data_IF_704776627774
#
_entry.id   IF_704776627774
#
_cell.length_a   1.000
_cell.length_b   1.000
_cell.length_c   1.000
_cell.angle_alpha   90.00
_cell.angle_beta   90.00
_cell.angle_gamma   90.00
#
_symmetry.space_group_name_H-M   'P 1'
#
loop_
_entity.id
_entity.type
_entity.pdbx_description
1 polymer ?
#
# COMPACT_ATOMS: atom_id res chain seq x y z
N UNK A 1 -44.11 -52.33 57.41
CA UNK A 1 -45.26 -52.97 58.65
C UNK A 1 -45.41 -51.67 59.54
N UNK A 2 -46.74 -50.88 59.99
CA UNK A 2 -47.22 -50.51 60.84
C UNK A 2 -46.93 -49.22 60.98
N UNK A 3 -47.55 -48.00 60.92
CA UNK A 3 -48.57 -47.99 62.07
C UNK A 3 -48.44 -46.28 61.94
N UNK A 4 -48.75 -45.38 61.57
CA UNK A 4 -49.87 -44.28 62.61
C UNK A 4 -49.39 -43.39 63.51
N UNK A 5 -50.33 -41.78 63.24
CA UNK A 5 -50.72 -40.97 63.76
C UNK A 5 -50.10 -40.10 64.82
N UNK A 6 -49.38 -39.04 64.31
CA UNK A 6 -49.50 -37.85 65.59
C UNK A 6 -50.58 -36.95 65.13
N UNK A 7 -51.88 -36.43 65.96
CA UNK A 7 -53.06 -35.77 65.68
C UNK A 7 -52.51 -34.36 66.44
N UNK A 8 -53.24 -33.39 66.18
CA UNK A 8 -53.60 -32.42 67.27
C UNK A 8 -52.99 -30.54 67.10
N UNK A 9 -53.67 -29.20 67.02
CA UNK A 9 -53.38 -28.05 66.66
C UNK A 9 -54.03 -27.06 66.23
N UNK A 10 -55.40 -26.97 65.75
CA UNK A 10 -55.78 -25.85 65.63
C UNK A 10 -55.20 -24.50 66.47
N UNK A 11 -55.01 -23.36 65.55
CA UNK A 11 -55.35 -21.64 66.55
C UNK A 11 -55.07 -21.38 64.78
N UNK A 12 -56.16 -20.22 64.63
CA UNK A 12 -56.58 -18.63 63.63
C UNK A 12 -55.36 -18.22 63.95
N UNK A 13 -54.74 -17.57 62.63
CA UNK A 13 -54.95 -16.15 62.50
C UNK A 13 -53.95 -15.78 61.40
N UNK A 14 -54.65 -15.06 60.67
CA UNK A 14 -53.98 -14.14 59.75
C UNK A 14 -53.54 -14.76 58.29
N UNK A 15 -54.20 -14.87 57.17
CA UNK A 15 -53.41 -14.27 55.74
C UNK A 15 -52.43 -13.35 55.34
N UNK A 16 -51.72 -13.92 54.58
CA UNK A 16 -50.70 -13.04 53.64
C UNK A 16 -51.03 -13.89 52.13
N UNK A 17 -51.17 -12.44 51.43
CA UNK A 17 -51.56 -12.60 50.01
C UNK A 17 -50.74 -13.50 49.41
N UNK A 18 -51.73 -14.18 47.99
CA UNK A 18 -50.97 -15.17 46.92
C UNK A 18 -50.60 -14.45 45.82
N UNK A 19 -49.86 -13.91 45.56
CA UNK A 19 -50.00 -13.10 43.89
C UNK A 19 -49.79 -14.41 43.17
N UNK A 20 -50.72 -14.79 42.30
CA UNK A 20 -51.35 -15.26 41.18
C UNK A 20 -50.18 -14.95 39.85
N UNK A 21 -49.16 -16.13 39.80
CA UNK A 21 -48.20 -15.47 37.93
C UNK A 21 -49.25 -15.75 36.99
N UNK A 22 -48.84 -14.50 36.28
CA UNK A 22 -49.69 -14.05 34.97
C UNK A 22 -48.95 -14.64 33.89
N UNK A 23 -50.38 -15.32 32.54
CA UNK A 23 -49.99 -16.15 32.01
C UNK A 23 -48.83 -15.34 30.83
N UNK A 24 -47.90 -15.53 30.03
CA UNK A 24 -46.98 -14.80 29.72
C UNK A 24 -47.33 -15.09 27.65
N UNK A 25 -47.23 -13.63 27.10
CA UNK A 25 -47.83 -13.66 25.83
C UNK A 25 -46.81 -14.97 24.72
N UNK A 26 -47.79 -15.50 23.76
CA UNK A 26 -47.66 -15.94 22.71
C UNK A 26 -46.34 -15.62 21.76
N UNK A 27 -46.07 -16.41 20.78
CA UNK A 27 -44.46 -16.11 20.08
C UNK A 27 -45.41 -15.13 18.75
N UNK A 28 -45.67 -13.85 18.66
CA UNK A 28 -45.56 -13.19 17.70
C UNK A 28 -44.79 -13.41 16.20
N UNK A 29 -44.93 -13.62 15.50
CA UNK A 29 -44.65 -13.81 14.25
C UNK A 29 -43.22 -12.18 13.94
N UNK A 30 -42.62 -13.22 13.81
CA UNK A 30 -41.28 -12.21 13.13
C UNK A 30 -41.39 -11.71 11.75
N UNK A 31 -41.97 -10.32 11.60
CA UNK A 31 -42.10 -9.67 10.75
C UNK A 31 -40.78 -9.39 10.25
N UNK A 32 -40.31 -9.30 8.93
CA UNK A 32 -39.21 -9.68 8.60
C UNK A 32 -38.86 -8.29 7.95
N UNK A 33 -37.65 -7.32 9.15
CA UNK A 33 -37.54 -5.93 8.74
C UNK A 33 -36.93 -6.08 7.54
N UNK A 34 -37.24 -5.51 6.31
CA UNK A 34 -36.53 -4.96 4.59
C UNK A 34 -34.84 -4.79 5.50
N UNK A 35 -33.93 -4.89 4.87
CA UNK A 35 -32.54 -4.87 5.25
C UNK A 35 -32.55 -4.03 3.98
N UNK A 36 -32.70 -2.24 4.86
CA UNK A 36 -32.25 -1.11 4.03
C UNK A 36 -30.95 -1.18 3.48
N UNK A 37 -31.29 -1.71 1.64
CA UNK A 37 -30.08 -1.42 1.36
C UNK A 37 -28.89 -0.32 1.20
N UNK A 38 -27.91 -0.47 1.80
CA UNK A 38 -26.98 0.36 2.48
C UNK A 38 -26.21 0.84 1.03
N UNK A 39 -26.77 2.43 0.86
CA UNK A 39 -26.18 2.91 -0.01
C UNK A 39 -24.80 2.74 -0.46
N UNK A 40 -23.83 2.06 -1.75
CA UNK A 40 -22.53 2.09 -1.68
C UNK A 40 -21.78 2.54 -1.39
N UNK A 41 -20.92 2.39 -0.73
CA UNK A 41 -19.90 3.92 -0.13
C UNK A 41 -18.91 4.25 -1.52
N UNK A 42 -18.72 5.51 -1.12
CA UNK A 42 -18.13 6.61 -2.45
C UNK A 42 -17.14 5.62 -2.49
N UNK A 43 -16.83 5.42 -3.90
CA UNK A 43 -15.00 4.63 -4.17
C UNK A 43 -13.86 5.46 -3.29
N UNK A 44 -13.57 4.58 -2.93
CA UNK A 44 -12.05 5.15 -2.23
C UNK A 44 -11.12 5.94 -3.26
N UNK A 45 -10.62 7.19 -2.74
CA UNK A 45 -10.32 7.94 -3.41
C UNK A 45 -9.09 7.15 -4.10
N UNK A 46 -8.13 7.67 -5.35
CA UNK A 46 -7.08 7.40 -5.71
C UNK A 46 -6.01 8.17 -4.84
N UNK A 47 -4.96 6.99 -4.08
CA UNK A 47 -3.67 7.49 -3.42
C UNK A 47 -2.83 8.53 -4.38
N UNK A 48 -3.23 9.68 -3.71
CA UNK A 48 -2.33 10.83 -4.07
C UNK A 48 -1.49 11.34 -3.24
N UNK A 49 -0.26 12.12 -3.85
CA UNK A 49 0.68 12.60 -2.74
C UNK A 49 0.91 14.22 -3.43
N UNK A 50 1.61 15.49 -2.45
CA UNK A 50 1.89 16.45 -3.15
C UNK A 50 2.80 16.06 -4.07
N UNK A 51 2.73 17.24 -5.16
CA UNK A 51 3.44 17.13 -6.12
C UNK A 51 4.97 17.56 -6.40
N UNK A 52 5.54 17.90 -4.46
CA UNK A 52 6.51 17.90 -4.35
C UNK A 52 7.70 17.05 -4.04
N UNK A 53 6.69 16.07 -3.88
CA UNK A 53 7.36 14.23 -4.43
C UNK A 53 8.15 13.99 -5.61
N UNK A 54 7.27 14.42 -6.51
CA UNK A 54 7.71 14.62 -8.57
C UNK A 54 9.16 15.62 -8.45
N UNK A 55 8.82 16.79 -7.52
CA UNK A 55 10.03 17.32 -7.61
C UNK A 55 11.38 17.10 -6.88
N UNK A 56 10.98 16.13 -5.87
CA UNK A 56 11.75 15.80 -5.27
C UNK A 56 12.63 14.62 -5.85
N UNK A 57 12.31 13.99 -6.96
CA UNK A 57 12.50 13.42 -7.75
C UNK A 57 13.82 13.30 -8.58
N UNK A 58 13.21 14.76 -9.16
CA UNK A 58 14.12 15.45 -10.05
C UNK A 58 15.24 16.15 -9.70
N UNK A 59 15.21 16.40 -8.18
CA UNK A 59 16.79 17.04 -7.32
C UNK A 59 17.84 17.30 -8.14
N UNK A 60 18.23 15.60 -8.26
CA UNK A 60 19.51 15.18 -8.50
C UNK A 60 19.93 15.84 -9.94
N UNK A 61 19.23 15.57 -11.22
CA UNK A 61 19.00 16.36 -11.84
C UNK A 61 19.06 17.76 -12.22
N UNK A 62 18.10 18.51 -11.35
CA UNK A 62 18.32 19.82 -11.30
C UNK A 62 19.81 20.62 -10.94
N UNK A 63 19.78 19.45 -9.99
CA UNK A 63 21.43 19.83 -9.37
C UNK A 63 22.76 19.87 -10.33
N UNK A 64 22.12 19.26 -11.61
CA UNK A 64 22.98 19.31 -12.71
C UNK A 64 22.69 20.20 -13.91
N UNK A 65 22.17 21.14 -13.53
CA UNK A 65 21.02 21.92 -14.92
C UNK A 65 20.58 21.27 -15.45
N UNK A 66 20.04 20.16 -15.23
CA UNK A 66 19.07 18.86 -16.48
C UNK A 66 17.56 19.56 -16.18
N UNK A 67 16.77 20.26 -16.85
CA UNK A 67 15.43 19.97 -17.03
C UNK A 67 14.63 18.87 -16.95
N UNK A 68 14.17 18.93 -16.20
CA UNK A 68 13.27 17.61 -15.86
C UNK A 68 11.56 17.53 -16.68
N UNK A 69 11.37 18.88 -17.14
CA UNK A 69 9.68 18.75 -18.20
C UNK A 69 9.47 17.87 -18.79
N UNK A 70 10.39 17.16 -19.36
CA UNK A 70 10.33 16.55 -20.22
C UNK A 70 9.73 14.52 -19.68
N UNK A 71 10.22 14.56 -18.41
CA UNK A 71 10.38 13.35 -17.86
C UNK A 71 8.67 13.31 -17.17
N UNK A 72 8.67 14.76 -16.49
CA UNK A 72 7.60 14.91 -15.72
C UNK A 72 5.85 14.97 -17.06
N UNK A 73 6.43 14.75 -17.91
CA UNK A 73 5.23 14.93 -19.48
C UNK A 73 4.81 13.19 -19.61
N UNK A 74 6.32 13.00 -19.54
CA UNK A 74 6.34 11.83 -19.75
C UNK A 74 5.44 10.41 -18.60
N UNK A 75 5.86 11.19 -17.92
CA UNK A 75 4.97 10.56 -16.15
C UNK A 75 3.49 10.72 -16.82
N UNK A 76 2.86 11.37 -17.50
CA UNK A 76 1.47 12.32 -17.09
C UNK A 76 1.40 13.32 -16.08
N UNK A 77 2.73 14.15 -15.40
CA UNK A 77 2.33 15.18 -14.64
C UNK A 77 2.54 16.36 -15.38
N UNK A 78 0.91 17.02 -15.27
CA UNK A 78 1.35 18.34 -15.64
C UNK A 78 2.63 19.49 -15.10
N UNK A 79 3.50 20.17 -16.16
CA UNK A 79 4.56 20.46 -15.89
C UNK A 79 4.27 21.95 -15.76
N UNK A 80 3.14 22.28 -15.47
CA UNK A 80 2.64 23.43 -14.63
C UNK A 80 2.35 23.25 -13.29
N UNK A 81 2.51 22.14 -13.24
CA UNK A 81 1.76 21.94 -11.68
C UNK A 81 2.92 21.82 -10.92
N UNK A 82 4.22 21.79 -11.20
CA UNK A 82 5.61 22.63 -10.20
C UNK A 82 5.53 23.80 -9.73
N UNK A 83 4.50 24.48 -10.33
CA UNK A 83 4.53 26.33 -9.86
C UNK A 83 3.34 26.18 -8.79
N UNK A 84 2.46 25.14 -8.37
CA UNK A 84 1.49 25.12 -8.03
C UNK A 84 1.80 24.38 -6.49
N UNK A 85 1.96 25.21 -5.35
CA UNK A 85 2.20 24.87 -4.13
C UNK A 85 0.40 24.13 -4.17
N UNK A 86 0.94 22.61 -3.16
CA UNK A 86 0.14 21.86 -2.75
C UNK A 86 -0.78 21.40 -3.85
N UNK A 87 0.05 21.23 -5.44
CA UNK A 87 -1.01 20.33 -6.17
C UNK A 87 -1.15 18.77 -5.78
N UNK A 88 -1.97 18.30 -6.26
CA UNK A 88 -1.90 16.44 -5.87
C UNK A 88 -1.34 15.70 -7.36
N UNK A 89 -0.58 14.50 -6.98
CA UNK A 89 0.00 13.69 -7.74
C UNK A 89 -1.02 12.26 -7.62
N UNK A 90 -1.10 11.62 -8.52
CA UNK A 90 -1.45 10.19 -8.31
C UNK A 90 -0.20 9.14 -8.05
N UNK A 91 -0.32 8.45 -7.08
CA UNK A 91 1.22 7.40 -7.12
C UNK A 91 1.59 6.56 -7.59
N UNK A 92 1.04 6.46 -9.06
CA UNK A 92 1.61 5.61 -9.94
C UNK A 92 2.01 6.45 -11.05
N UNK A 93 1.53 7.99 -11.07
CA UNK A 93 2.47 9.23 -11.85
C UNK A 93 4.00 9.16 -11.32
N UNK A 94 3.88 9.64 -9.73
CA UNK A 94 5.06 9.02 -9.03
C UNK A 94 6.23 8.01 -9.26
N UNK A 95 5.46 6.48 -9.52
CA UNK A 95 6.62 5.55 -10.22
C UNK A 95 6.68 5.59 -11.28
N UNK A 96 6.09 6.12 -12.20
CA UNK A 96 6.33 6.26 -14.21
C UNK A 96 7.72 7.43 -14.08
N UNK A 97 7.75 8.59 -13.08
CA UNK A 97 8.42 9.47 -12.95
C UNK A 97 9.61 8.99 -12.63
N UNK A 98 9.73 7.73 -11.28
CA UNK A 98 10.89 7.23 -10.83
C UNK A 98 11.36 5.96 -11.72
N UNK A 99 10.37 5.14 -12.55
CA UNK A 99 10.95 4.42 -13.61
C UNK A 99 11.65 5.12 -14.93
N UNK A 100 11.35 6.52 -15.34
CA UNK A 100 11.39 7.17 -16.66
C UNK A 100 12.98 7.65 -16.14
N UNK A 101 13.14 8.26 -14.52
CA UNK A 101 14.72 8.94 -14.30
C UNK A 101 15.12 7.78 -14.36
N UNK A 102 15.65 6.47 -14.07
CA UNK A 102 16.10 5.36 -13.88
C UNK A 102 16.62 5.03 -14.97
N UNK A 103 15.34 5.00 -16.01
CA UNK A 103 15.72 4.37 -17.77
C UNK A 103 16.63 5.25 -18.17
N UNK A 104 16.12 6.38 -18.46
CA UNK A 104 17.16 7.73 -19.12
C UNK A 104 18.75 7.99 -18.52
N UNK A 105 18.57 7.81 -17.37
CA UNK A 105 20.14 8.07 -16.45
C UNK A 105 20.88 6.98 -16.33
N UNK A 106 20.57 5.82 -16.61
CA UNK A 106 20.72 4.90 -15.81
C UNK A 106 21.48 4.69 -14.36
N UNK A 107 20.66 5.30 -13.80
CA UNK A 107 21.25 6.06 -12.12
C UNK A 107 19.52 5.27 -11.37
N UNK A 108 19.82 3.95 -10.11
CA UNK A 108 19.12 4.32 -9.55
C UNK A 108 18.99 4.76 -8.07
N UNK A 109 20.35 5.76 -7.63
CA UNK A 109 20.07 6.98 -7.13
C UNK A 109 19.65 8.64 -7.77
N UNK A 110 19.57 8.25 -9.03
CA UNK A 110 18.85 9.83 -9.78
C UNK A 110 19.65 10.84 -9.29
N UNK A 111 20.77 10.42 -9.56
CA UNK A 111 22.32 11.89 -9.45
C UNK A 111 21.88 12.18 -7.66
N UNK A 112 21.46 11.93 -6.65
CA UNK A 112 21.84 12.36 -5.49
C UNK A 112 23.31 11.59 -4.74
N UNK A 113 23.88 10.95 -4.91
CA UNK A 113 25.15 10.69 -4.32
C UNK A 113 26.51 11.08 -5.46
N UNK A 114 27.66 10.82 -4.99
CA UNK A 114 28.94 11.22 -5.54
C UNK A 114 29.20 10.23 -7.03
N UNK A 115 28.49 9.05 -7.13
CA UNK A 115 28.23 8.63 -8.68
C UNK A 115 27.45 7.63 -8.50
N UNK A 116 26.96 7.55 -9.83
CA UNK A 116 25.56 7.05 -10.36
C UNK A 116 25.93 5.73 -9.92
N UNK A 117 24.74 4.70 -9.46
CA UNK A 117 24.47 3.50 -9.16
C UNK A 117 23.40 2.85 -10.21
N UNK A 118 24.14 2.27 -11.03
CA UNK A 118 23.97 1.63 -12.34
C UNK A 118 22.71 0.79 -12.50
N UNK A 119 21.75 0.79 -13.35
CA UNK A 119 20.62 -0.44 -13.04
C UNK A 119 21.35 -2.12 -13.06
N UNK A 120 20.73 -2.18 -12.13
CA UNK A 120 20.90 -3.60 -11.56
C UNK A 120 21.29 -3.83 -10.27
N UNK A 121 22.12 -2.81 -9.78
CA UNK A 121 22.99 -2.35 -8.33
C UNK A 121 22.21 -2.90 -7.82
N UNK A 122 21.01 -2.34 -7.31
CA UNK A 122 19.88 -3.00 -6.32
C UNK A 122 19.23 -4.04 -6.78
N UNK A 123 19.38 -4.75 -7.72
CA UNK A 123 19.18 -6.28 -8.09
C UNK A 123 20.20 -7.07 -7.61
N UNK A 124 21.67 -6.42 -7.67
CA UNK A 124 22.40 -7.48 -6.67
C UNK A 124 22.52 -7.30 -5.07
N UNK A 125 21.96 -6.19 -4.83
CA UNK A 125 21.74 -6.06 -3.24
C UNK A 125 20.64 -7.24 -2.96
N UNK A 126 19.48 -7.06 -3.57
CA UNK A 126 18.41 -8.00 -3.50
C UNK A 126 18.55 -9.29 -3.22
N UNK A 127 19.38 -9.80 -4.23
CA UNK A 127 19.93 -11.14 -4.38
C UNK A 127 20.68 -11.68 -3.91
N UNK A 128 21.82 -10.97 -2.99
CA UNK A 128 22.45 -11.27 -1.91
C UNK A 128 21.66 -11.29 -0.93
N UNK A 129 20.42 -10.86 -0.20
CA UNK A 129 19.69 -11.08 0.54
C UNK A 129 19.03 -11.86 0.67
N UNK A 130 18.19 -12.37 -0.58
CA UNK A 130 17.21 -13.63 -0.79
C UNK A 130 17.45 -14.77 -0.29
N UNK A 131 18.71 -15.33 -0.51
CA UNK A 131 18.71 -16.66 -0.02
C UNK A 131 19.53 -16.54 1.77
N UNK A 132 18.99 -16.16 2.28
CA UNK A 132 19.59 -15.67 3.57
C UNK A 132 18.36 -16.44 4.47
N UNK A 133 18.90 -16.98 5.79
CA UNK A 133 17.37 -17.97 6.51
C UNK A 133 16.59 -16.77 7.43
N UNK A 134 17.05 -15.84 7.67
CA UNK A 134 16.28 -14.70 8.22
C UNK A 134 16.84 -12.76 7.77
N UNK A 135 15.58 -12.56 8.39
CA UNK A 135 15.66 -10.91 8.41
C UNK A 135 17.12 -10.03 8.38
N UNK A 136 17.56 -10.60 9.70
CA UNK A 136 18.27 -10.08 10.03
C UNK A 136 19.79 -10.10 8.72
N UNK A 137 19.70 -11.73 8.66
CA UNK A 137 20.89 -12.10 7.84
C UNK A 137 21.10 -10.89 6.53
N UNK A 138 19.75 -10.79 5.95
CA UNK A 138 19.31 -11.17 4.80
C UNK A 138 19.89 -9.07 5.00
N UNK A 139 19.35 -8.61 5.92
CA UNK A 139 19.59 -6.73 6.33
C UNK A 139 21.07 -6.65 6.07
N UNK A 140 21.85 -7.97 6.86
CA UNK A 140 23.81 -7.95 6.53
C UNK A 140 23.63 -7.86 5.65
N UNK A 141 23.62 -8.91 4.59
CA UNK A 141 24.09 -9.18 3.30
C UNK A 141 23.91 -7.80 2.12
N UNK A 142 22.57 -7.50 2.05
CA UNK A 142 21.92 -6.57 1.88
C UNK A 142 22.75 -4.95 2.15
N UNK A 143 22.68 -4.84 3.20
CA UNK A 143 23.73 -3.75 3.63
C UNK A 143 25.59 -3.73 3.43
N UNK A 144 25.61 -4.83 3.52
CA UNK A 144 27.35 -5.54 2.38
C UNK A 144 27.43 -5.06 1.90
N UNK A 145 26.57 -5.35 0.46
CA UNK A 145 26.60 -5.13 -0.97
C UNK A 145 26.35 -3.60 -1.27
N UNK A 146 25.40 -3.26 -0.53
CA UNK A 146 25.43 -1.97 -0.33
C UNK A 146 26.69 -0.78 -0.47
N UNK A 147 27.18 -1.24 0.65
CA UNK A 147 28.28 -0.49 1.02
C UNK A 147 29.62 -0.26 0.10
N UNK A 148 29.68 -1.81 -0.87
CA UNK A 148 30.64 -2.29 -1.89
C UNK A 148 30.27 -0.80 -3.18
N UNK A 149 28.84 -0.91 -3.32
CA UNK A 149 28.69 0.01 -4.55
C UNK A 149 28.93 1.47 -3.98
N UNK A 150 28.47 1.96 -2.74
CA UNK A 150 28.66 3.01 -3.12
C UNK A 150 29.53 3.64 -1.54
N UNK A 151 30.24 4.75 -1.38
CA UNK A 151 30.94 5.77 -0.84
C UNK A 151 30.66 6.80 0.43
N UNK A 152 29.68 7.28 -0.28
CA UNK A 152 28.70 8.44 -0.05
C UNK A 152 27.87 8.13 1.52
N UNK A 153 27.30 6.81 1.31
CA UNK A 153 26.37 6.83 2.24
C UNK A 153 26.28 4.34 3.10
N UNK A 154 26.03 4.30 3.76
CA UNK A 154 25.83 2.85 4.09
C UNK A 154 24.79 2.80 5.20
N UNK A 155 23.94 1.80 4.50
CA UNK A 155 23.13 0.95 5.55
C UNK A 155 23.61 0.36 6.86
N UNK A 156 23.01 0.56 8.10
CA UNK A 156 23.68 -0.01 9.12
C UNK A 156 22.64 -0.33 10.33
N UNK A 157 22.29 -1.82 10.56
CA UNK A 157 21.65 -2.31 11.76
C UNK A 157 21.59 -1.87 13.18
N UNK A 158 20.93 -1.56 13.29
CA UNK A 158 21.05 -0.79 14.76
C UNK A 158 19.66 -1.24 15.58
N UNK A 159 20.24 -1.08 17.41
CA UNK A 159 19.10 -1.62 18.30
C UNK A 159 19.14 -0.22 19.05
N UNK A 160 17.97 -0.08 19.67
CA UNK A 160 17.34 0.63 20.60
C UNK A 160 16.67 0.07 21.91
N UNK A 161 17.37 -0.25 22.51
CA UNK A 161 17.25 -1.54 23.91
C UNK A 161 17.39 -2.64 23.51
N UNK A 162 16.33 -3.63 23.96
CA UNK A 162 16.57 -4.88 23.35
C UNK A 162 14.93 -5.16 22.87
N UNK A 163 14.60 -3.83 22.61
CA UNK A 163 12.87 -4.30 22.02
C UNK A 163 12.92 -3.72 20.64
N UNK A 164 13.60 -2.80 20.50
CA UNK A 164 13.85 -2.08 18.87
C UNK A 164 14.86 -2.60 18.18
N UNK A 165 14.73 -3.07 17.23
CA UNK A 165 15.78 -3.24 16.02
C UNK A 165 15.62 -2.11 14.65
N UNK A 166 16.45 -1.71 14.07
CA UNK A 166 16.42 -0.42 12.80
C UNK A 166 17.78 -0.76 11.89
N UNK A 167 17.13 -0.35 10.58
CA UNK A 167 17.74 0.38 9.69
C UNK A 167 18.02 1.24 9.76
N UNK A 168 19.56 2.07 9.79
CA UNK A 168 19.95 3.52 9.79
C UNK A 168 20.86 3.73 8.41
N UNK A 169 20.89 5.14 8.00
CA UNK A 169 21.30 5.64 6.93
C UNK A 169 22.68 6.08 7.45
N UNK A 170 23.72 5.94 7.26
CA UNK A 170 25.25 6.61 7.80
C UNK A 170 26.01 6.53 7.02
N UNK A 171 26.05 8.27 6.54
CA UNK A 171 26.32 9.37 5.63
C UNK A 171 27.88 9.65 5.91
N UNK A 172 28.91 9.03 4.62
CA UNK A 172 30.19 9.87 4.57
C UNK A 172 30.70 10.82 4.07
N UNK A 173 29.54 11.75 3.45
CA UNK A 173 29.80 13.06 2.93
C UNK A 173 28.90 13.97 3.07
N UNK A 174 28.96 15.20 3.66
CA UNK A 174 27.95 15.54 3.88
C UNK A 174 26.90 16.61 2.89
N UNK A 175 27.37 16.28 1.85
CA UNK A 175 26.52 16.73 0.57
C UNK A 175 25.06 15.60 0.62
N UNK A 176 25.69 14.56 0.76
CA UNK A 176 24.47 13.66 0.74
C UNK A 176 23.86 13.59 1.86
N UNK A 177 24.44 13.38 2.82
CA UNK A 177 23.69 13.92 4.19
C UNK A 177 22.95 14.99 4.69
N UNK A 178 23.10 16.15 3.50
CA UNK A 178 22.42 17.61 3.47
C UNK A 178 20.71 17.33 2.66
N UNK A 179 21.38 16.10 1.97
CA UNK A 179 19.76 15.85 0.83
C UNK A 179 18.67 15.39 1.47
N UNK A 180 17.56 15.81 2.10
CA UNK A 180 16.47 15.43 2.68
C UNK A 180 15.58 14.03 2.34
N UNK A 181 15.90 14.20 0.46
CA UNK A 181 15.10 13.11 -0.26
C UNK A 181 15.87 11.98 -0.49
N UNK A 182 17.23 12.22 -0.85
CA UNK A 182 17.87 11.08 -0.43
C UNK A 182 17.24 10.01 0.89
N UNK A 183 17.51 10.48 2.02
CA UNK A 183 17.00 9.98 3.22
C UNK A 183 15.75 9.42 2.94
N UNK A 184 14.64 9.87 2.59
CA UNK A 184 13.41 9.60 2.41
C UNK A 184 13.33 8.37 1.50
N UNK A 185 14.32 8.50 0.01
CA UNK A 185 14.00 7.77 -1.03
C UNK A 185 14.92 6.10 0.11
N UNK A 186 16.18 6.36 0.23
CA UNK A 186 16.57 4.93 0.85
C UNK A 186 15.78 4.47 1.60
N UNK A 187 15.17 5.09 2.98
CA UNK A 187 14.72 4.27 3.83
C UNK A 187 13.49 3.61 3.43
N UNK A 188 12.93 4.61 2.48
CA UNK A 188 11.36 3.95 1.65
C UNK A 188 11.59 2.42 1.35
N UNK A 189 12.62 2.65 -0.30
CA UNK A 189 13.38 1.65 -0.45
C UNK A 189 13.22 0.60 0.26
N UNK A 190 14.34 0.73 1.17
CA UNK A 190 14.89 -0.46 2.30
C UNK A 190 13.49 -1.01 3.03
N UNK A 191 12.62 0.08 3.53
CA UNK A 191 11.57 -0.49 4.25
C UNK A 191 10.91 -1.52 3.37
N UNK A 192 10.71 -0.82 2.01
CA UNK A 192 9.67 -1.62 1.18
C UNK A 192 10.26 -3.17 0.93
N UNK A 193 11.71 -2.94 0.65
CA UNK A 193 12.48 -4.21 0.30
C UNK A 193 12.02 -5.66 1.14
N UNK A 194 12.37 -4.94 2.37
CA UNK A 194 12.59 -6.10 4.03
C UNK A 194 11.52 -6.62 4.29
N UNK A 195 10.11 -5.44 4.29
CA UNK A 195 8.59 -5.72 4.11
C UNK A 195 8.44 -6.75 3.39
N UNK A 196 9.03 -6.95 1.85
CA UNK A 196 8.72 -7.76 0.95
C UNK A 196 9.13 -8.99 1.60
N UNK A 197 11.04 -8.79 1.63
CA UNK A 197 11.26 -10.12 2.00
C UNK A 197 10.43 -11.12 3.49
N UNK A 198 10.16 -10.63 4.06
CA UNK A 198 9.27 -11.65 4.93
C UNK A 198 7.71 -11.68 4.70
N UNK A 199 7.42 -11.49 3.58
CA UNK A 199 5.96 -11.91 3.44
C UNK A 199 4.69 -10.71 3.07
N UNK A 200 5.67 -9.38 2.94
CA UNK A 200 4.79 -8.24 2.59
C UNK A 200 4.63 -7.41 4.54
N UNK A 201 4.94 -7.93 5.54
CA UNK A 201 4.02 -7.22 6.86
C UNK A 201 5.35 -7.19 7.56
N UNK A 202 6.26 -5.71 7.45
CA UNK A 202 6.81 -5.28 8.32
C UNK A 202 6.53 -4.55 9.21
N UNK A 203 5.94 -4.37 9.93
CA UNK A 203 4.92 -2.98 10.65
C UNK A 203 5.98 -2.12 11.49
N UNK A 204 6.39 -0.76 10.97
CA UNK A 204 7.63 -0.20 11.42
C UNK A 204 7.06 0.85 12.46
N UNK A 205 7.31 0.71 13.80
CA UNK A 205 7.06 1.38 15.30
C UNK A 205 7.46 2.96 14.87
N UNK A 206 8.40 3.30 14.16
CA UNK A 206 8.67 5.11 13.29
C UNK A 206 9.86 4.94 12.85
N UNK A 207 9.93 6.13 12.13
CA UNK A 207 10.67 6.93 11.11
C UNK A 207 11.30 7.62 12.02
N UNK A 208 12.59 7.70 11.69
CA UNK A 208 13.40 8.73 12.45
C UNK A 208 14.53 9.70 11.25
N UNK A 209 14.18 10.77 11.36
CA UNK A 209 14.64 11.79 10.33
C UNK A 209 15.91 12.52 10.67
N UNK A 210 16.62 12.80 9.80
CA UNK A 210 18.34 14.17 10.51
C UNK A 210 17.97 14.78 9.99
N UNK A 211 17.09 15.63 9.60
CA UNK A 211 16.63 16.52 8.99
C UNK A 211 15.88 17.32 9.56
N UNK A 212 15.58 18.75 9.34
CA UNK A 212 14.37 19.95 10.21
C UNK A 212 12.97 19.20 9.10
N UNK A 213 12.24 19.12 9.97
CA UNK A 213 10.52 18.75 9.43
C UNK A 213 10.16 20.13 8.23
N UNK A 214 10.22 19.48 6.74
CA UNK A 214 10.07 20.16 5.88
C UNK A 214 8.36 20.38 5.17
N UNK A 215 8.36 21.23 4.97
CA UNK A 215 6.93 22.05 4.91
C UNK A 215 5.84 20.95 3.62
N UNK A 216 6.58 20.13 3.34
CA UNK A 216 5.76 18.85 2.59
C UNK A 216 5.20 18.21 3.26
N UNK A 217 5.68 18.16 4.64
CA UNK A 217 5.78 16.83 5.88
C UNK A 217 3.92 16.42 6.21
N UNK A 218 3.21 16.99 5.71
CA UNK A 218 1.68 16.54 5.35
C UNK A 218 1.49 15.18 4.75
N UNK A 219 2.57 15.19 3.37
CA UNK A 219 2.48 14.25 2.36
C UNK A 219 3.10 13.07 2.65
N UNK A 220 3.48 12.66 3.89
CA UNK A 220 4.12 12.08 4.13
C UNK A 220 3.41 10.44 4.82
N UNK A 221 2.06 10.64 4.91
CA UNK A 221 1.11 9.97 5.58
C UNK A 221 0.88 8.69 4.53
N UNK A 222 1.44 8.58 3.49
CA UNK A 222 0.81 7.51 2.52
C UNK A 222 2.33 6.92 2.21
N UNK A 223 3.72 7.62 2.09
CA UNK A 223 4.74 7.09 2.20
C UNK A 223 5.22 6.60 3.46
N UNK A 224 4.82 6.82 4.40
CA UNK A 224 5.68 6.46 6.10
C UNK A 224 4.85 6.28 7.16
N UNK A 225 3.79 4.92 6.66
CA UNK A 225 3.06 4.81 7.39
C UNK A 225 2.79 4.25 9.32
N UNK A 226 4.04 5.62 9.62
CA UNK A 226 4.20 5.20 11.53
C UNK A 226 4.38 6.40 11.73
N UNK A 227 4.39 6.75 13.29
CA UNK A 227 5.18 8.12 13.74
C UNK A 227 6.25 8.64 13.24
N UNK A 228 6.92 9.98 13.13
CA UNK A 228 7.73 10.49 12.15
C UNK A 228 8.63 11.03 13.40
N UNK A 229 9.66 11.13 13.84
CA UNK A 229 11.00 12.03 14.55
C UNK A 229 11.61 13.25 13.19
N UNK A 230 11.35 14.04 13.73
CA UNK A 230 13.07 15.07 12.88
C UNK A 230 13.80 15.45 13.44
N UNK A 231 14.66 15.95 13.01
CA UNK A 231 15.69 16.13 13.92
C UNK A 231 16.99 15.22 14.73
N UNK A 232 16.34 13.86 14.43
CA UNK A 232 16.97 12.89 15.52
C UNK A 232 18.28 12.95 15.04
N UNK A 233 19.25 11.90 15.50
CA UNK A 233 21.09 11.74 15.46
C UNK A 233 21.39 11.32 13.95
N UNK A 234 20.29 9.87 13.54
CA UNK A 234 20.40 9.57 12.48
C UNK A 234 18.85 9.18 11.67
N UNK A 235 19.13 8.96 10.67
CA UNK A 235 17.51 8.73 9.65
C UNK A 235 17.56 7.10 9.94
N UNK A 236 16.51 6.85 10.14
CA UNK A 236 16.29 5.52 10.67
C UNK A 236 14.64 4.75 10.40
N UNK A 237 14.44 3.72 10.25
CA UNK A 237 13.12 2.82 9.71
C UNK A 237 13.59 1.82 11.69
N UNK A 238 12.59 2.00 12.46
CA UNK A 238 12.82 0.90 13.47
C UNK A 238 11.62 0.31 13.51
N UNK A 239 11.67 -1.34 13.87
CA UNK A 239 10.68 -2.57 13.96
C UNK A 239 10.91 -3.12 15.52
N UNK A 240 10.00 -4.04 15.73
CA UNK A 240 10.33 -5.11 16.79
C UNK A 240 11.34 -5.91 16.98
N UNK A 241 12.23 -5.89 17.30
CA UNK A 241 13.68 -6.83 17.53
C UNK A 241 13.62 -8.33 17.29
N UNK A 242 12.18 -9.01 17.60
CA UNK A 242 12.48 -10.10 17.14
C UNK A 242 11.66 -10.61 15.76
N UNK A 243 11.45 -9.54 15.05
CA UNK A 243 11.16 -9.45 13.74
C UNK A 243 12.58 -9.70 13.10
N UNK A 244 13.76 -9.66 13.36
CA UNK A 244 14.79 -9.89 12.88
C UNK A 244 15.20 -11.24 12.42
N UNK A 245 14.41 -12.64 13.14
CA UNK A 245 14.01 -13.74 13.29
C UNK A 245 13.32 -14.00 12.24
N UNK A 246 12.55 -13.29 11.76
CA UNK A 246 11.42 -13.84 10.41
C UNK A 246 12.30 -14.15 9.22
N UNK A 247 11.58 -15.31 9.08
CA UNK A 247 12.38 -16.17 7.87
C UNK A 247 12.14 -15.09 6.53
N UNK A 248 13.35 -14.92 5.76
CA UNK A 248 12.92 -15.02 4.24
C UNK A 248 12.22 -15.99 3.56
N UNK A 249 10.75 -15.72 2.91
CA UNK A 249 10.03 -16.34 2.32
C UNK A 249 10.00 -16.08 0.70
N UNK A 250 10.65 -15.51 0.31
CA UNK A 250 10.28 -15.58 -1.38
C UNK A 250 11.81 -15.88 -2.39
N UNK A 251 10.76 -16.75 -3.02
CA UNK A 251 11.54 -17.73 -4.38
C UNK A 251 12.46 -17.16 -5.44
N UNK A 252 13.01 -17.14 -6.22
CA UNK A 252 13.58 -16.72 -7.62
C UNK A 252 12.25 -15.93 -8.50
N UNK A 253 10.93 -16.90 -8.25
CA UNK A 253 10.38 -16.46 -9.25
C UNK A 253 9.39 -15.13 -8.81
N UNK A 254 9.10 -14.61 -7.39
CA UNK A 254 9.14 -13.53 -6.41
C UNK A 254 10.01 -12.38 -6.86
N UNK A 255 11.24 -12.72 -6.65
CA UNK A 255 12.57 -11.96 -7.20
C UNK A 255 12.25 -11.58 -8.42
N UNK A 256 12.12 -12.02 -9.12
CA UNK A 256 11.54 -11.67 -11.21
C UNK A 256 10.55 -10.52 -11.00
N UNK A 257 9.75 -11.63 -10.27
CA UNK A 257 8.13 -10.55 -10.41
C UNK A 257 8.43 -8.92 -9.48
N UNK A 258 9.19 -8.75 -8.44
CA UNK A 258 9.54 -7.71 -8.01
C UNK A 258 11.18 -6.96 -8.69
N UNK A 259 11.91 -7.32 -9.28
CA UNK A 259 12.75 -6.34 -9.93
C UNK A 259 11.86 -5.81 -11.52
N UNK A 260 10.91 -6.68 -12.16
CA UNK A 260 9.88 -6.29 -13.09
C UNK A 260 9.83 -4.88 -13.03
N UNK A 261 9.52 -4.71 -11.43
CA UNK A 261 8.14 -3.47 -11.53
C UNK A 261 8.77 -2.37 -10.07
N UNK A 262 10.28 -2.52 -9.97
CA UNK A 262 10.49 -1.51 -8.34
C UNK A 262 9.82 -0.38 -8.29
N UNK A 263 9.85 0.67 -9.38
CA UNK A 263 9.50 1.92 -8.64
C UNK A 263 8.32 1.93 -8.38
N UNK A 264 6.96 0.77 -8.79
CA UNK A 264 5.76 0.74 -8.08
C UNK A 264 6.06 0.00 -6.84
N UNK A 265 6.57 -1.00 -6.45
CA UNK A 265 6.65 -1.72 -5.42
C UNK A 265 7.14 -0.87 -4.22
N UNK A 266 8.36 -0.20 -4.61
CA UNK A 266 8.59 0.79 -3.60
C UNK A 266 7.72 2.30 -3.55
N UNK A 267 6.93 2.36 -4.35
CA UNK A 267 6.61 4.29 -4.49
C UNK A 267 4.93 3.31 -3.80
N UNK A 268 4.17 2.78 -5.01
CA UNK A 268 2.88 2.41 -4.64
C UNK A 268 2.87 1.22 -2.81
N UNK A 269 2.00 1.93 -1.94
CA UNK A 269 1.37 1.50 -1.22
C UNK A 269 0.77 0.07 -1.20
N UNK A 270 1.77 -0.96 -1.21
CA UNK A 270 1.56 -2.10 -1.42
C UNK A 270 -0.14 -2.71 -0.21
N UNK A 271 -1.36 -2.52 -0.80
CA UNK A 271 -2.10 -3.25 0.05
C UNK A 271 -1.38 -4.86 0.43
N UNK A 272 -0.62 -4.99 -0.57
CA UNK A 272 -0.44 -6.79 -1.21
C UNK A 272 0.61 -7.15 0.03
N UNK A 273 -0.21 -7.70 1.13
CA UNK A 273 0.53 -8.82 1.88
C UNK A 273 -1.31 -9.50 2.00
N UNK A 274 -2.26 -8.99 1.76
CA UNK A 274 -3.26 -9.38 2.03
C UNK A 274 -4.21 -9.83 0.57
N UNK A 275 -5.47 -10.83 1.01
CA UNK A 275 -6.30 -10.95 0.08
C UNK A 275 -6.35 -9.95 -1.17
N UNK A 276 -6.20 -8.84 -0.63
CA UNK A 276 -6.63 -8.08 -1.72
C UNK A 276 -5.64 -7.75 -2.53
N UNK A 277 -4.58 -7.31 -2.38
CA UNK A 277 -3.04 -7.61 -3.53
C UNK A 277 -3.05 -8.59 -3.94
N UNK A 278 -3.30 -9.90 -3.25
CA UNK A 278 -3.38 -11.48 -4.41
C UNK A 278 -4.55 -10.84 -5.31
N UNK A 279 -5.34 -10.70 -5.14
CA UNK A 279 -6.61 -10.45 -6.17
C UNK A 279 -6.50 -9.49 -7.54
N UNK A 280 -5.76 -8.11 -6.91
CA UNK A 280 -5.26 -6.82 -7.79
C UNK A 280 -3.90 -7.82 -8.84
N UNK A 281 -2.96 -8.62 -8.25
CA UNK A 281 -2.25 -8.80 -8.75
C UNK A 281 -3.14 -10.01 -9.90
N UNK A 282 -3.66 -10.62 -9.61
CA UNK A 282 -4.19 -11.57 -10.55
C UNK A 282 -4.56 -10.84 -11.96
N UNK A 283 -5.69 -10.21 -11.30
CA UNK A 283 -6.60 -9.46 -12.00
C UNK A 283 -5.58 -8.26 -13.24
N UNK A 284 -4.85 -8.00 -12.43
CA UNK A 284 -3.99 -7.23 -13.50
C UNK A 284 -2.77 -7.96 -14.48
N UNK A 285 -2.63 -9.21 -14.35
CA UNK A 285 -1.97 -10.58 -14.96
C UNK A 285 -3.32 -11.15 -16.22
N UNK A 286 -4.47 -10.90 -16.03
CA UNK A 286 -5.74 -11.10 -16.60
C UNK A 286 -6.05 -10.61 -17.74
N UNK A 287 -5.32 -9.68 -17.79
CA UNK A 287 -6.35 -8.37 -18.60
C UNK A 287 -5.95 -9.19 -20.00
N UNK A 288 -7.33 -8.59 -20.73
CA UNK A 288 -8.36 -7.54 -20.96
C UNK A 288 -9.62 -8.75 -20.24
N UNK A 289 -9.48 -10.20 -19.88
CA UNK A 289 -10.46 -10.78 -19.32
C UNK A 289 -11.42 -10.04 -17.92
N UNK A 290 -10.62 -9.65 -17.43
CA UNK A 290 -11.35 -9.09 -15.94
C UNK A 290 -12.56 -10.33 -15.41
N UNK A 291 -11.74 -11.71 -14.96
CA UNK A 291 -11.99 -12.53 -14.07
C UNK A 291 -13.72 -11.97 -13.21
N UNK A 292 -14.73 -13.08 -12.76
CA UNK A 292 -15.34 -12.72 -11.47
C UNK A 292 -14.30 -12.82 -9.91
N UNK A 293 -15.51 -12.88 -9.41
CA UNK A 293 -14.73 -13.57 -8.18
C UNK A 293 -14.96 -15.00 -7.54
N UNK A 294 -15.64 -15.49 -8.34
CA UNK A 294 -15.65 -17.33 -8.89
C UNK A 294 -14.06 -17.24 -9.26
N UNK A 295 -13.80 -16.97 -10.36
CA UNK A 295 -12.52 -17.32 -11.28
C UNK A 295 -11.19 -16.71 -10.67
N UNK A 296 -11.25 -15.66 -9.93
CA UNK A 296 -10.03 -15.24 -8.93
C UNK A 296 -10.29 -16.10 -8.05
N UNK A 297 -10.79 -16.43 -7.43
CA UNK A 297 -11.17 -17.28 -6.08
C UNK A 297 -10.48 -18.96 -5.97
N UNK A 298 -11.06 -19.43 -7.26
CA UNK A 298 -10.05 -20.45 -7.72
C UNK A 298 -8.68 -20.12 -8.28
N UNK A 299 -8.31 -19.29 -8.58
CA UNK A 299 -7.15 -19.03 -9.09
C UNK A 299 -6.16 -18.69 -7.96
N UNK A 300 -6.83 -17.98 -7.28
CA UNK A 300 -6.13 -18.19 -5.80
C UNK A 300 -5.90 -18.99 -4.57
N UNK A 301 -6.75 -20.60 -5.17
CA UNK A 301 -7.14 -21.53 -4.15
C UNK A 301 -7.75 -21.22 -3.11
N UNK A 302 -8.91 -20.39 -3.13
CA UNK A 302 -9.61 -20.06 -2.03
C UNK A 302 -11.42 -20.28 -2.08
N UNK A 303 -11.94 -20.49 -1.44
CA UNK A 303 -13.40 -20.62 -1.45
C UNK A 303 -14.11 -18.92 -2.02
N UNK A 304 -14.75 -18.52 -2.87
CA UNK A 304 -15.13 -17.43 -2.72
C UNK A 304 -15.53 -16.39 -1.60
N UNK A 305 -16.32 -17.20 -0.44
CA UNK A 305 -16.90 -16.52 0.60
C UNK A 305 -15.63 -16.59 1.48
N UNK A 306 -14.27 -17.51 1.45
CA UNK A 306 -12.90 -16.86 2.52
C UNK A 306 -12.37 -15.87 1.51
N UNK A 307 -12.60 -15.65 0.23
CA UNK A 307 -11.89 -14.52 -0.46
C UNK A 307 -12.88 -13.09 -0.01
N UNK A 308 -13.94 -13.32 0.14
CA UNK A 308 -14.56 -12.19 0.42
C UNK A 308 -14.51 -11.57 2.26
N UNK A 309 -14.52 -12.98 3.00
CA UNK A 309 -14.45 -12.92 4.23
C UNK A 309 -12.96 -11.84 4.29
N UNK A 310 -11.80 -12.54 3.39
CA UNK A 310 -10.42 -11.81 4.08
C UNK A 310 -10.43 -10.35 3.40
N UNK A 311 -11.24 -10.07 2.33
CA UNK A 311 -11.02 -8.78 1.82
C UNK A 311 -11.78 -8.43 2.60
N UNK A 312 -13.39 -8.74 3.28
CA UNK A 312 -13.82 -7.39 4.49
C UNK A 312 -12.48 -7.25 5.42
N UNK A 313 -12.28 -8.33 5.70
CA UNK A 313 -11.33 -7.92 7.12
C UNK A 313 -10.02 -6.64 6.77
N UNK A 314 -9.83 -7.04 5.64
CA UNK A 314 -9.18 -5.74 5.06
C UNK A 314 -9.83 -4.15 4.83
N UNK A 315 -10.76 -4.43 4.96
CA UNK A 315 -11.44 -2.82 4.78
C UNK A 315 -11.86 -3.01 2.93
N UNK A 316 -11.89 -4.17 2.39
CA UNK A 316 -12.06 -4.07 0.69
C UNK A 316 -12.86 -5.04 0.27
N UNK A 317 -13.45 -5.09 -1.10
CA UNK A 317 -14.43 -5.85 -1.71
C UNK A 317 -13.21 -6.06 -3.14
N UNK A 318 -13.91 -7.19 -3.21
CA UNK A 318 -13.30 -7.50 -4.80
C UNK A 318 -14.29 -6.74 -5.80
N UNK A 319 -15.20 -6.26 -5.82
CA UNK A 319 -15.60 -5.13 -6.74
C UNK A 319 -15.01 -3.56 -6.70
N UNK A 320 -14.96 -3.39 -5.15
CA UNK A 320 -13.99 -2.53 -5.13
C UNK A 320 -12.57 -2.53 -5.63
N UNK A 321 -11.95 -3.65 -5.55
CA UNK A 321 -10.66 -3.84 -6.25
C UNK A 321 -10.27 -3.66 -7.64
N UNK A 322 -11.44 -4.18 -8.23
CA UNK A 322 -11.94 -4.59 -10.11
C UNK A 322 -11.96 -3.36 -10.17
N UNK A 323 -13.23 -2.41 -9.80
CA UNK A 323 -13.45 -1.25 -10.18
C UNK A 323 -11.81 0.01 -10.16
N UNK A 324 -11.52 -0.15 -8.95
CA UNK A 324 -9.99 0.62 -8.79
C UNK A 324 -8.74 0.42 -10.13
N UNK A 325 -8.90 -1.00 -10.03
CA UNK A 325 -7.66 -1.27 -11.76
C UNK A 325 -8.67 -0.85 -13.04
N UNK A 326 -9.62 -1.10 -12.75
CA UNK A 326 -10.24 -0.36 -14.39
C UNK A 326 -10.33 0.97 -14.59
N UNK A 327 -10.52 1.63 -13.12
CA UNK A 327 -10.25 3.10 -13.49
C UNK A 327 -8.45 3.50 -13.95
N UNK A 328 -7.87 2.72 -13.06
CA UNK A 328 -6.24 3.07 -13.46
C UNK A 328 -5.79 2.56 -15.01
N UNK A 329 -6.12 1.39 -15.14
CA UNK A 329 -6.15 1.43 -17.01
C UNK A 329 -6.18 2.63 -17.85
N UNK A 330 -8.28 2.89 -17.30
CA UNK A 330 -8.86 3.96 -18.08
C UNK A 330 -8.27 5.16 -18.57
N UNK A 331 -7.53 5.60 -16.79
CA UNK A 331 -6.82 7.00 -16.98
C UNK A 331 -5.86 7.05 -17.66
N UNK A 332 -5.16 5.95 -17.39
CA UNK A 332 -3.70 5.95 -18.29
C UNK A 332 -3.98 5.69 -19.78
N UNK A 333 -5.27 4.87 -20.39
CA UNK A 333 -5.53 4.61 -21.75
C UNK A 333 -5.95 6.14 -22.76
N UNK A 334 -6.54 6.45 -21.62
CA UNK A 334 -6.81 7.95 -21.81
C UNK A 334 -5.95 9.18 -22.22
N UNK A 335 -5.70 9.05 -21.42
CA UNK A 335 -3.99 10.47 -20.99
C UNK A 335 -3.03 9.70 -22.51
N UNK A 336 -2.93 8.23 -22.69
CA UNK A 336 -1.80 7.90 -23.52
C UNK A 336 -2.32 7.14 -25.03
N UNK A 337 -2.75 7.40 -25.31
CA UNK A 337 -3.90 6.63 -26.56
C UNK A 337 -5.10 7.72 -27.00
N UNK A 338 -5.76 7.64 -28.40
CA UNK A 338 -6.80 8.37 -28.89
C UNK A 338 -7.84 7.06 -28.91
N UNK A 339 -7.34 5.92 -28.45
CA UNK A 339 -8.30 4.64 -28.76
C UNK A 339 -9.65 4.85 -28.50
N UNK A 340 -10.73 4.65 -29.18
CA UNK A 340 -12.08 4.36 -29.00
C UNK A 340 -12.46 4.35 -27.71
N UNK A 341 -13.35 5.37 -27.20
CA UNK A 341 -14.09 4.51 -26.26
C UNK A 341 -14.92 3.59 -25.94
N UNK A 342 -15.36 3.37 -27.04
CA UNK A 342 -16.26 1.93 -27.34
C UNK A 342 -14.83 0.41 -27.03
N UNK A 343 -14.17 0.82 -27.57
CA UNK A 343 -12.81 -0.28 -27.83
C UNK A 343 -12.15 -0.40 -26.38
N UNK A 344 -12.17 0.91 -26.14
CA UNK A 344 -11.40 1.00 -24.70
C UNK A 344 -12.45 0.23 -23.58
N UNK A 345 -13.73 0.16 -23.63
CA UNK A 345 -14.81 -0.58 -22.39
C UNK A 345 -14.29 -1.61 -22.69
N UNK A 346 -15.01 -2.23 -23.93
CA UNK A 346 -14.42 -3.69 -24.61
C UNK A 346 -13.18 -3.88 -23.52
N UNK A 347 -11.95 -3.43 -23.74
CA UNK A 347 -10.71 -3.57 -23.22
C UNK A 347 -10.70 -4.05 -21.62
N UNK A 348 -11.80 -2.78 -20.64
CA UNK A 348 -12.22 -2.90 -19.27
C UNK A 348 -13.05 -3.89 -18.86
N UNK A 349 -13.42 -4.89 -20.20
CA UNK A 349 -14.17 -5.88 -19.48
C UNK A 349 -16.21 -5.31 -19.13
N UNK A 350 -16.58 -4.18 -19.93
CA UNK A 350 -17.91 -3.41 -19.80
C UNK A 350 -18.37 -4.08 -21.06
N UNK A 351 -19.59 -3.95 -20.25
CA UNK A 351 -21.47 -4.61 -21.43
C UNK A 351 -21.01 -3.82 -22.84
N UNK A 352 -20.95 -2.18 -22.56
CA UNK A 352 -21.25 -1.31 -23.62
C UNK A 352 -20.02 -0.39 -22.86
N UNK A 353 -20.45 0.87 -24.25
CA UNK A 353 -19.70 1.88 -24.09
C UNK A 353 -20.37 2.67 -22.68
N UNK A 354 -21.71 2.72 -22.64
CA UNK A 354 -22.59 3.66 -21.80
C UNK A 354 -22.52 2.81 -20.25
N UNK A 355 -21.72 1.80 -20.15
CA UNK A 355 -21.97 1.45 -18.55
C UNK A 355 -20.73 1.91 -17.91
N UNK A 356 -19.31 2.06 -19.65
CA UNK A 356 -17.89 2.00 -19.12
C UNK A 356 -18.07 4.17 -18.68
N UNK A 357 -18.67 4.64 -19.41
CA UNK A 357 -19.03 6.00 -19.23
C UNK A 357 -19.68 6.42 -18.11
N UNK A 358 -20.22 5.58 -17.48
CA UNK A 358 -21.65 6.15 -16.32
C UNK A 358 -20.47 5.34 -15.19
N UNK A 359 -19.31 4.25 -15.30
CA UNK A 359 -18.79 3.96 -14.37
C UNK A 359 -17.31 5.17 -14.36
N UNK A 360 -17.10 5.36 -15.11
CA UNK A 360 -15.89 6.41 -15.55
C UNK A 360 -16.27 7.44 -14.67
N UNK A 361 -17.29 8.13 -15.06
CA UNK A 361 -18.16 9.22 -14.48
C UNK A 361 -18.19 9.28 -12.88
N UNK A 362 -18.74 7.79 -12.59
CA UNK A 362 -18.96 7.56 -11.08
C UNK A 362 -17.68 7.83 -10.43
N UNK A 363 -16.37 7.08 -11.00
CA UNK A 363 -14.85 7.09 -10.47
C UNK A 363 -14.54 8.36 -10.39
N UNK A 364 -14.65 8.90 -10.96
CA UNK A 364 -13.45 9.94 -11.48
C UNK A 364 -14.10 11.89 -11.59
N UNK A 365 -15.57 11.83 -11.75
CA UNK A 365 -16.16 12.96 -11.52
C UNK A 365 -16.73 13.47 -12.88
N UNK A 366 -15.98 13.14 -13.91
CA UNK A 366 -16.03 13.63 -15.15
C UNK A 366 -16.38 12.82 -16.15
N UNK A 367 -16.92 12.64 -17.08
CA UNK A 367 -16.64 11.62 -18.29
C UNK A 367 -15.56 11.54 -19.05
N UNK A 368 -15.21 10.16 -19.27
CA UNK A 368 -13.95 9.88 -20.47
C UNK A 368 -13.41 10.89 -21.18
N UNK A 369 -14.88 11.55 -22.06
CA UNK A 369 -14.42 12.63 -22.96
C UNK A 369 -13.84 13.89 -22.73
N UNK A 370 -14.55 14.50 -21.37
CA UNK A 370 -13.88 15.67 -20.77
C UNK A 370 -11.95 15.40 -19.90
N UNK A 371 -12.48 14.21 -19.70
CA UNK A 371 -10.88 13.70 -19.47
C UNK A 371 -9.84 13.54 -20.38
N UNK A 372 -10.51 13.28 -22.27
CA UNK A 372 -9.25 13.38 -23.06
C UNK A 372 -9.32 14.31 -24.11
N UNK A 373 -10.21 15.76 -23.60
CA UNK A 373 -9.81 17.06 -23.73
C UNK A 373 -9.02 18.05 -22.87
N UNK A 374 -9.11 17.57 -21.88
CA UNK A 374 -7.83 18.32 -20.68
C UNK A 374 -6.69 17.44 -20.95
N UNK A 375 -5.75 17.19 -22.02
CA UNK A 375 -4.72 16.24 -21.88
C UNK A 375 -3.54 17.73 -22.44
#
# INVERSE_FOLDING_TARGET
>A
MLGSAGHCGDCKRRRPDVISPRPGPAPGALQCRAVTARKPAPPAPALTVGIEFALNLLSGLRRRGIDGSELLREAGIPVEAQHQPGARIATLQLAQLLRALIERHDDEVLGMLSRPSKRGSFALQVRAGIAAPTLEQAIRHIAHVFRLLHDDLSLVLVHEGQELAGVALDFHQAEAASNPHLHELVLRVYWRLFAWLVGGQLPVVRFDFAYARPAYSEGYGPIFPAPWRFEAARSAMWFQAERLQLPVCRDEQALRAFLADVPVQVILPRRDAGASGRVRSHLQRTQPLWPDLERTAQALHLSPSTLQRRLAAEGSSFQAIKDQLRREVAIYRLHTSDTPLAKLAVELGFSDTAAFQRAFKHWTGLPPGGYRQGR
#
